data_IF_118925324543
#
_entry.id   IF_118925324543
#
_cell.length_a   1.000
_cell.length_b   1.000
_cell.length_c   1.000
_cell.angle_alpha   90.00
_cell.angle_beta   90.00
_cell.angle_gamma   90.00
#
_symmetry.space_group_name_H-M   'P 1'
#
loop_
_entity.id
_entity.type
_entity.pdbx_description
1 polymer ?
#
# COMPACT_ATOMS: atom_id res chain seq x y z
N UNK A 1 25.20 39.12 60.56
CA UNK A 1 24.54 40.13 61.35
C UNK A 1 23.10 39.70 61.23
N UNK A 2 22.24 39.07 62.24
CA UNK A 2 21.77 39.66 63.09
C UNK A 2 20.65 39.97 63.10
N UNK A 3 18.81 39.88 63.69
CA UNK A 3 18.64 39.44 64.98
C UNK A 3 17.38 38.49 64.16
N UNK A 4 16.96 37.65 65.40
CA UNK A 4 16.34 37.25 66.30
C UNK A 4 15.06 37.52 67.13
N UNK A 5 14.00 36.92 66.85
CA UNK A 5 12.58 36.54 67.27
C UNK A 5 12.19 37.69 68.86
N UNK A 6 11.31 37.73 69.63
CA UNK A 6 10.31 37.02 70.27
C UNK A 6 8.60 37.24 70.16
N UNK A 7 8.50 35.99 70.63
CA UNK A 7 7.31 35.90 71.66
C UNK A 7 6.11 36.67 72.09
N UNK A 8 4.61 36.44 72.19
CA UNK A 8 3.90 36.86 73.81
C UNK A 8 2.75 36.22 73.16
N UNK A 9 2.22 35.33 74.57
CA UNK A 9 1.28 34.49 74.47
C UNK A 9 0.55 34.69 75.48
N UNK A 10 -0.88 34.12 75.92
CA UNK A 10 -2.24 34.26 76.84
C UNK A 10 -2.74 35.58 77.01
N UNK A 11 -3.97 35.32 77.65
CA UNK A 11 -4.29 34.36 78.58
C UNK A 11 -6.75 34.74 78.24
N UNK A 12 -7.10 34.09 78.93
CA UNK A 12 -8.06 33.35 80.08
C UNK A 12 -9.54 34.20 79.14
N UNK A 13 -10.34 33.67 78.79
CA UNK A 13 -11.87 33.19 80.14
C UNK A 13 -12.93 33.01 78.90
N UNK A 14 -13.26 31.63 79.61
CA UNK A 14 -14.62 31.11 80.49
C UNK A 14 -15.85 31.36 80.04
N UNK A 15 -16.47 29.66 80.21
CA UNK A 15 -18.28 29.78 80.52
C UNK A 15 -19.40 29.96 79.11
N UNK A 16 -19.86 29.13 78.40
CA UNK A 16 -20.77 27.94 79.99
C UNK A 16 -21.19 27.13 78.75
N UNK A 17 -21.05 25.39 79.37
CA UNK A 17 -22.21 24.26 78.93
C UNK A 17 -23.48 24.14 79.25
N UNK A 18 -24.58 23.38 78.44
CA UNK A 18 -25.49 23.10 78.65
C UNK A 18 -26.50 23.45 76.93
N UNK A 19 -27.14 22.96 76.75
CA UNK A 19 -27.73 21.51 76.77
C UNK A 19 -28.15 21.27 75.49
N UNK A 20 -27.76 19.31 75.51
CA UNK A 20 -28.42 18.71 74.60
C UNK A 20 -30.14 18.61 74.08
N UNK A 21 -30.61 18.70 72.82
CA UNK A 21 -31.64 18.07 72.00
C UNK A 21 -31.25 17.42 70.77
N UNK A 22 -31.09 16.17 70.80
CA UNK A 22 -31.51 15.08 69.27
C UNK A 22 -32.63 15.21 68.33
N UNK A 23 -32.64 15.19 67.13
CA UNK A 23 -33.21 14.51 65.99
C UNK A 23 -32.67 14.85 64.79
N UNK A 24 -32.75 13.46 64.14
CA UNK A 24 -32.02 13.41 62.46
C UNK A 24 -32.52 14.14 61.53
N UNK A 25 -31.81 14.10 60.16
CA UNK A 25 -32.71 14.66 59.01
C UNK A 25 -31.72 14.50 57.80
N UNK A 26 -31.26 13.45 57.64
CA UNK A 26 -30.84 13.87 56.18
C UNK A 26 -29.63 14.73 55.62
N UNK A 27 -28.52 14.21 55.54
CA UNK A 27 -27.40 14.71 54.40
C UNK A 27 -27.80 14.71 53.23
N UNK A 28 -28.20 15.31 52.80
CA UNK A 28 -28.14 16.55 51.54
C UNK A 28 -26.89 16.85 50.80
N UNK A 29 -26.13 16.19 50.53
CA UNK A 29 -24.74 16.42 49.28
C UNK A 29 -25.25 17.77 48.95
N UNK A 30 -24.73 19.10 49.07
CA UNK A 30 -24.77 20.11 47.98
C UNK A 30 -24.04 19.32 46.77
N UNK A 31 -24.79 19.56 45.91
CA UNK A 31 -24.48 20.00 44.53
C UNK A 31 -23.61 20.35 44.00
N UNK A 32 -22.75 19.89 43.90
CA UNK A 32 -21.60 20.21 42.65
C UNK A 32 -22.29 20.78 41.32
N UNK A 33 -22.64 22.00 41.05
CA UNK A 33 -22.95 22.43 39.64
C UNK A 33 -21.59 22.54 39.14
N UNK A 34 -21.85 20.47 38.26
CA UNK A 34 -21.30 20.47 36.94
C UNK A 34 -21.90 20.66 36.11
N UNK A 35 -21.14 22.11 35.69
CA UNK A 35 -21.26 22.52 34.53
C UNK A 35 -21.35 21.89 33.15
N UNK A 36 -22.28 21.26 33.09
CA UNK A 36 -22.42 20.16 31.71
C UNK A 36 -21.73 21.60 30.50
N UNK A 37 -21.03 21.37 30.24
CA UNK A 37 -20.15 22.09 28.96
C UNK A 37 -20.52 20.64 28.10
N UNK A 38 -21.63 20.26 27.91
CA UNK A 38 -21.74 20.17 26.31
C UNK A 38 -21.24 20.63 25.04
N UNK A 39 -20.62 19.96 24.97
CA UNK A 39 -19.62 20.24 23.67
C UNK A 39 -20.87 19.85 22.69
N UNK A 40 -21.47 21.32 22.42
CA UNK A 40 -22.11 21.50 20.89
C UNK A 40 -21.21 22.02 19.81
N UNK A 41 -21.61 20.76 19.20
CA UNK A 41 -20.83 20.40 18.31
C UNK A 41 -21.35 21.45 17.52
N UNK A 42 -21.17 22.71 16.80
CA UNK A 42 -22.16 23.72 16.18
C UNK A 42 -21.96 22.88 14.99
N UNK A 43 -23.40 22.58 14.60
CA UNK A 43 -24.19 21.78 13.19
C UNK A 43 -23.74 23.58 12.31
N UNK A 44 -22.93 23.79 12.39
CA UNK A 44 -22.60 25.11 11.70
C UNK A 44 -22.00 24.76 10.33
N UNK A 45 -23.43 24.55 9.51
CA UNK A 45 -23.15 24.65 7.87
C UNK A 45 -22.56 23.59 6.75
N UNK A 46 -23.13 22.27 6.51
CA UNK A 46 -22.10 21.67 5.85
C UNK A 46 -21.64 22.16 4.31
N UNK A 47 -22.34 23.61 4.11
CA UNK A 47 -21.99 24.57 3.42
C UNK A 47 -20.35 25.11 3.45
N UNK A 48 -20.09 25.38 4.71
CA UNK A 48 -18.33 25.54 4.77
C UNK A 48 -17.58 24.05 4.30
N UNK A 49 -18.11 22.81 5.09
CA UNK A 49 -17.31 21.76 5.00
C UNK A 49 -17.25 21.34 3.16
N UNK A 50 -18.63 21.44 2.40
CA UNK A 50 -18.42 21.63 0.86
C UNK A 50 -17.13 22.56 0.22
N UNK A 51 -17.45 23.75 0.63
CA UNK A 51 -16.43 24.66 0.36
C UNK A 51 -15.06 24.63 0.68
N UNK A 52 -14.29 23.78 1.53
CA UNK A 52 -13.23 22.82 1.72
C UNK A 52 -13.01 22.20 1.29
N UNK A 53 -14.00 21.14 -0.11
CA UNK A 53 -13.55 19.76 -1.01
C UNK A 53 -14.09 20.18 -2.00
N UNK A 54 -14.00 21.63 -2.09
CA UNK A 54 -14.36 21.90 -3.62
C UNK A 54 -13.22 21.88 -4.46
N UNK A 55 -11.82 22.89 -4.17
CA UNK A 55 -10.78 22.31 -4.58
C UNK A 55 -10.38 20.78 -4.92
N UNK A 56 -10.37 19.96 -3.86
CA UNK A 56 -10.34 18.48 -4.27
C UNK A 56 -10.87 17.66 -5.34
N UNK A 57 -12.01 18.25 -4.52
CA UNK A 57 -13.17 17.95 -6.06
C UNK A 57 -12.83 18.03 -7.41
N UNK A 58 -12.76 19.59 -7.71
CA UNK A 58 -12.48 20.52 -8.89
C UNK A 58 -11.37 20.01 -9.54
N UNK A 59 -10.02 19.11 -8.92
CA UNK A 59 -8.89 18.44 -9.52
C UNK A 59 -9.48 17.32 -9.86
N UNK A 60 -9.98 16.76 -9.23
CA UNK A 60 -10.24 15.38 -9.51
C UNK A 60 -11.21 15.06 -11.02
N UNK A 61 -11.93 16.59 -10.70
CA UNK A 61 -13.21 16.10 -12.25
C UNK A 61 -11.99 16.36 -13.11
N UNK A 62 -11.20 17.48 -12.79
CA UNK A 62 -10.43 17.79 -14.61
C UNK A 62 -9.77 16.73 -14.57
N UNK A 63 -8.61 16.66 -13.78
CA UNK A 63 -7.30 16.08 -14.13
C UNK A 63 -7.39 14.09 -13.83
N UNK A 64 -8.42 13.34 -13.17
CA UNK A 64 -9.14 11.95 -13.44
C UNK A 64 -10.23 11.83 -14.16
N UNK A 65 -11.83 12.27 -13.89
CA UNK A 65 -12.37 11.95 -14.42
C UNK A 65 -12.99 12.24 -15.97
N UNK A 66 -12.39 13.92 -16.34
CA UNK A 66 -12.45 14.11 -17.80
C UNK A 66 -11.62 13.39 -18.46
N UNK A 67 -10.25 12.89 -18.16
CA UNK A 67 -9.32 12.62 -19.34
C UNK A 67 -9.90 10.78 -19.26
N UNK A 68 -10.57 10.65 -18.12
CA UNK A 68 -11.11 9.15 -18.25
C UNK A 68 -12.15 9.06 -18.96
N UNK A 69 -13.31 9.44 -18.86
CA UNK A 69 -14.41 9.74 -20.07
C UNK A 69 -14.06 9.92 -21.10
N UNK A 70 -13.14 10.97 -21.54
CA UNK A 70 -12.51 11.18 -23.07
C UNK A 70 -11.72 9.98 -23.26
N UNK A 71 -11.13 9.13 -22.14
CA UNK A 71 -10.82 7.57 -23.02
C UNK A 71 -11.37 6.49 -23.27
N UNK A 72 -12.60 6.53 -22.67
CA UNK A 72 -13.90 5.77 -22.75
C UNK A 72 -14.67 6.26 -24.33
N UNK A 73 -14.43 7.77 -24.77
CA UNK A 73 -14.82 8.41 -25.76
C UNK A 73 -14.19 7.60 -26.84
N UNK A 74 -13.03 7.94 -27.06
CA UNK A 74 -12.07 7.34 -27.69
C UNK A 74 -11.84 6.33 -28.03
N UNK A 75 -12.29 5.21 -27.25
CA UNK A 75 -11.78 3.89 -27.61
C UNK A 75 -13.06 3.30 -28.14
N UNK A 76 -14.22 3.76 -28.54
CA UNK A 76 -15.18 3.43 -29.81
C UNK A 76 -14.81 4.11 -30.79
N UNK A 77 -13.26 4.77 -30.94
CA UNK A 77 -13.41 5.69 -32.16
C UNK A 77 -11.99 5.19 -32.73
N UNK A 78 -11.85 5.47 -34.42
CA UNK A 78 -10.03 5.47 -35.28
C UNK A 78 -9.18 6.65 -34.99
N UNK A 79 -9.57 7.51 -33.67
CA UNK A 79 -8.58 8.70 -33.54
C UNK A 79 -7.42 7.87 -33.48
N UNK A 80 -6.60 8.86 -34.24
CA UNK A 80 -4.90 8.93 -34.01
C UNK A 80 -4.14 10.39 -34.21
N UNK A 81 -2.68 9.86 -33.79
CA UNK A 81 -2.48 11.40 -33.53
C UNK A 81 -2.42 12.31 -34.75
N UNK A 82 -2.66 11.84 -36.13
CA UNK A 82 -2.97 13.08 -37.54
C UNK A 82 -4.11 13.37 -37.74
N UNK A 83 -5.67 12.43 -36.82
CA UNK A 83 -6.93 12.67 -37.65
C UNK A 83 -7.53 12.44 -35.82
N UNK A 84 -8.83 12.97 -35.95
CA UNK A 84 -9.69 12.99 -34.50
C UNK A 84 -10.22 12.40 -34.54
N UNK A 85 -10.76 11.35 -35.61
CA UNK A 85 -10.80 9.66 -35.53
C UNK A 85 -12.76 10.30 -35.61
N UNK A 86 -13.16 8.89 -36.17
CA UNK A 86 -14.66 8.65 -36.43
C UNK A 86 -15.29 7.48 -35.33
N UNK A 87 -16.30 7.92 -35.55
CA UNK A 87 -16.90 6.96 -34.51
C UNK A 87 -16.99 5.72 -35.20
N UNK A 88 -16.57 4.54 -34.83
CA UNK A 88 -16.36 3.20 -35.49
C UNK A 88 -16.92 2.25 -34.31
N UNK A 89 -17.69 2.20 -33.12
CA UNK A 89 -18.26 0.98 -32.50
C UNK A 89 -17.14 0.35 -31.44
N UNK A 90 -17.15 -0.70 -31.77
CA UNK A 90 -16.45 -2.12 -31.42
C UNK A 90 -15.39 -2.60 -31.88
N UNK A 91 -14.69 -1.76 -33.35
CA UNK A 91 -13.98 -1.86 -34.21
C UNK A 91 -12.60 -2.41 -33.16
N UNK A 92 -12.53 -1.37 -32.27
CA UNK A 92 -11.15 -1.10 -31.88
C UNK A 92 -10.86 -2.56 -30.81
N UNK A 93 -12.29 -2.87 -30.34
CA UNK A 93 -12.02 -4.17 -29.32
C UNK A 93 -11.96 -5.46 -30.00
N UNK A 94 -12.71 -5.19 -31.13
CA UNK A 94 -12.38 -6.63 -32.03
C UNK A 94 -11.46 -7.01 -32.73
N UNK A 95 -10.59 -5.84 -33.08
CA UNK A 95 -8.56 -5.62 -33.39
C UNK A 95 -7.87 -6.16 -31.75
N UNK A 96 -8.42 -5.27 -30.53
CA UNK A 96 -7.93 -5.77 -29.54
C UNK A 96 -7.85 -7.43 -29.43
N UNK A 97 -8.63 -7.84 -29.08
CA UNK A 97 -8.96 -9.24 -28.88
C UNK A 97 -7.87 -10.32 -30.19
N UNK A 98 -7.75 -9.79 -31.18
CA UNK A 98 -6.96 -10.24 -32.44
C UNK A 98 -5.58 -10.41 -32.10
N UNK A 99 -5.18 -9.68 -31.84
CA UNK A 99 -3.66 -8.98 -31.33
C UNK A 99 -2.89 -9.86 -30.37
N UNK A 100 -1.98 -10.59 -31.14
CA UNK A 100 -1.25 -11.61 -30.49
C UNK A 100 -0.21 -10.79 -29.47
N UNK A 101 0.00 -9.16 -29.43
CA UNK A 101 0.88 -8.43 -28.21
C UNK A 101 -0.42 -8.19 -27.42
N UNK A 102 -1.57 -8.06 -26.92
CA UNK A 102 -2.75 -7.99 -26.21
C UNK A 102 -2.24 -9.17 -25.51
N UNK A 103 -2.63 -10.53 -25.95
CA UNK A 103 -2.31 -11.63 -25.53
C UNK A 103 -1.09 -12.34 -24.44
N UNK A 104 -0.31 -11.34 -25.33
CA UNK A 104 1.39 -12.01 -24.70
C UNK A 104 1.30 -10.95 -23.36
N UNK A 105 1.06 -9.72 -23.69
CA UNK A 105 0.65 -8.96 -22.38
C UNK A 105 -0.46 -8.96 -21.26
N UNK A 106 -1.18 -9.68 -21.52
CA UNK A 106 -2.31 -10.13 -20.77
C UNK A 106 -1.51 -11.25 -19.72
N UNK A 107 -0.98 -12.29 -20.69
CA UNK A 107 -0.32 -13.18 -20.19
C UNK A 107 0.81 -12.72 -18.88
N UNK A 108 1.23 -11.88 -19.31
CA UNK A 108 2.58 -11.88 -18.74
C UNK A 108 2.32 -10.70 -17.46
N UNK A 109 1.43 -9.59 -17.47
CA UNK A 109 0.44 -9.32 -16.36
C UNK A 109 0.28 -9.95 -15.61
N UNK A 110 -0.69 -10.66 -15.93
CA UNK A 110 -1.71 -11.89 -15.23
C UNK A 110 -0.15 -12.40 -14.25
N UNK A 111 0.43 -13.34 -15.22
CA UNK A 111 1.72 -13.84 -14.31
C UNK A 111 2.22 -13.31 -13.31
N UNK A 112 2.46 -11.66 -13.91
CA UNK A 112 3.11 -10.71 -12.15
C UNK A 112 1.94 -10.96 -11.30
N UNK A 113 0.66 -11.11 -11.14
CA UNK A 113 -0.13 -10.89 -10.20
C UNK A 113 0.23 -11.85 -10.02
N UNK A 114 0.26 -13.18 -10.35
CA UNK A 114 0.23 -14.34 -9.50
C UNK A 114 1.36 -14.89 -8.89
N UNK A 115 2.46 -14.09 -9.38
CA UNK A 115 4.01 -14.42 -9.04
C UNK A 115 4.71 -13.44 -7.73
N UNK A 116 3.98 -12.39 -8.27
CA UNK A 116 4.35 -11.05 -7.22
C UNK A 116 3.31 -10.83 -5.70
N UNK A 117 2.21 -11.35 -6.06
CA UNK A 117 1.16 -10.96 -4.69
C UNK A 117 1.63 -11.74 -3.96
N UNK A 118 1.73 -12.93 -4.04
CA UNK A 118 1.56 -13.77 -2.91
C UNK A 118 2.94 -13.51 -1.71
N UNK A 119 4.04 -13.14 -2.61
CA UNK A 119 5.47 -12.74 -2.05
C UNK A 119 5.24 -11.34 -1.20
N UNK A 120 4.44 -10.74 -1.97
CA UNK A 120 4.06 -9.14 -1.42
C UNK A 120 3.42 -9.25 -0.17
N UNK A 121 2.67 -10.40 0.21
CA UNK A 121 1.41 -10.39 1.57
C UNK A 121 2.56 -10.95 2.47
N UNK A 122 3.50 -12.35 1.99
CA UNK A 122 4.00 -13.06 2.97
C UNK A 122 4.92 -12.11 3.14
N UNK A 123 6.16 -12.16 2.61
CA UNK A 123 7.85 -11.58 3.10
C UNK A 123 7.33 -10.69 3.55
N UNK A 124 6.39 -9.36 3.69
CA UNK A 124 6.63 -8.15 4.39
C UNK A 124 6.27 -8.37 6.04
N UNK A 125 5.20 -9.24 6.16
CA UNK A 125 4.84 -9.53 7.15
C UNK A 125 5.97 -10.80 8.24
N UNK A 126 6.44 -11.38 7.21
CA UNK A 126 7.94 -11.99 7.86
C UNK A 126 8.87 -10.84 8.29
N UNK A 127 8.67 -10.09 7.34
CA UNK A 127 10.15 -8.86 7.79
C UNK A 127 9.08 -8.60 8.40
N UNK A 128 8.23 -7.93 8.97
CA UNK A 128 7.33 -6.99 10.16
C UNK A 128 7.63 -7.44 11.31
N UNK A 129 7.52 -8.75 11.77
CA UNK A 129 7.24 -9.64 12.67
C UNK A 129 8.82 -9.80 12.92
N UNK A 130 9.67 -9.59 12.02
CA UNK A 130 11.38 -10.04 12.53
C UNK A 130 12.04 -8.46 13.10
N UNK A 131 11.28 -7.03 12.81
CA UNK A 131 11.51 -5.66 13.27
C UNK A 131 10.89 -5.36 14.36
N UNK A 132 9.66 -5.90 14.87
CA UNK A 132 8.06 -5.35 15.40
C UNK A 132 8.75 -4.56 17.04
N UNK A 133 9.93 -4.63 17.63
CA UNK A 133 10.30 -4.34 18.87
C UNK A 133 11.05 -3.22 18.76
N UNK A 134 11.24 -2.66 19.82
CA UNK A 134 12.00 -1.07 20.23
C UNK A 134 12.92 -0.91 20.33
N UNK A 135 13.98 -1.70 19.65
CA UNK A 135 15.55 -1.30 19.65
C UNK A 135 15.84 -0.54 18.48
N UNK A 136 16.90 -0.26 18.59
CA UNK A 136 17.67 0.91 17.82
C UNK A 136 18.18 0.29 16.69
N UNK A 137 18.61 -0.81 16.47
CA UNK A 137 18.69 -2.14 15.51
C UNK A 137 17.84 -2.66 15.57
N UNK A 138 17.02 -2.50 15.20
CA UNK A 138 15.78 -2.28 14.81
C UNK A 138 15.48 -1.35 13.44
N UNK A 139 15.04 -0.25 14.03
CA UNK A 139 15.52 0.88 13.45
C UNK A 139 16.30 0.78 12.23
N UNK A 140 17.33 0.75 12.50
CA UNK A 140 18.41 0.40 11.09
C UNK A 140 17.91 -0.70 10.50
N UNK A 141 17.36 -1.90 10.82
CA UNK A 141 16.75 -2.51 10.09
C UNK A 141 15.51 -2.07 9.04
N UNK A 142 14.85 -1.09 9.75
CA UNK A 142 13.40 -0.92 9.40
C UNK A 142 13.71 0.16 8.26
N UNK A 143 14.87 0.90 8.37
CA UNK A 143 15.47 2.20 7.39
C UNK A 143 16.13 1.00 6.38
N UNK A 144 16.63 0.17 6.76
CA UNK A 144 17.39 -0.59 5.47
C UNK A 144 16.49 -0.99 4.42
N UNK A 145 15.55 -1.33 4.88
CA UNK A 145 14.20 -2.39 3.85
C UNK A 145 13.72 -1.44 3.16
N UNK A 146 13.72 -0.12 3.75
CA UNK A 146 12.65 0.85 3.38
C UNK A 146 13.49 1.62 2.46
N UNK A 147 14.48 1.47 2.36
CA UNK A 147 15.51 2.57 1.22
C UNK A 147 15.30 2.24 0.41
N UNK A 148 14.96 0.90 -0.36
CA UNK A 148 14.54 0.68 -2.29
C UNK A 148 13.14 1.70 -2.42
N UNK A 149 12.61 2.09 -1.59
CA UNK A 149 11.05 2.30 -1.56
C UNK A 149 11.35 3.83 -1.95
N UNK A 150 12.06 4.77 -1.23
CA UNK A 150 12.39 5.76 -2.05
C UNK A 150 13.45 6.35 -2.34
N UNK A 151 13.69 5.18 -3.36
CA UNK A 151 14.83 4.79 -4.43
C UNK A 151 13.90 5.35 -5.60
N UNK A 152 13.89 6.57 -6.65
CA UNK A 152 13.66 6.45 -8.16
C UNK A 152 13.68 5.32 -8.66
N UNK A 153 12.64 4.63 -8.94
CA UNK A 153 12.37 3.08 -9.88
C UNK A 153 12.97 2.82 -10.90
N UNK A 154 13.22 4.07 -11.88
CA UNK A 154 14.11 4.00 -12.78
C UNK A 154 16.00 3.83 -12.78
N UNK A 155 16.03 4.51 -11.09
CA UNK A 155 17.45 4.47 -11.53
C UNK A 155 17.98 2.87 -10.58
N UNK A 156 16.96 2.45 -10.11
CA UNK A 156 16.96 0.59 -9.34
C UNK A 156 16.93 0.10 -10.64
N UNK A 157 15.86 0.18 -11.97
CA UNK A 157 15.90 -0.20 -12.65
C UNK A 157 17.23 -0.25 -13.32
N UNK A 158 17.90 0.98 -13.86
CA UNK A 158 19.75 1.14 -14.02
C UNK A 158 20.29 0.25 -13.82
N UNK A 159 20.38 0.18 -12.10
CA UNK A 159 21.67 -0.48 -11.66
C UNK A 159 20.90 -2.08 -11.86
N UNK A 160 20.15 -2.26 -11.37
CA UNK A 160 19.76 -3.70 -12.01
C UNK A 160 19.99 -4.57 -13.08
N UNK A 161 19.95 -3.32 -14.60
CA UNK A 161 19.99 -3.59 -16.15
C UNK A 161 21.87 -4.17 -15.86
N UNK A 162 22.84 -3.38 -15.01
CA UNK A 162 24.20 -3.48 -15.21
C UNK A 162 24.24 -4.52 -14.50
N UNK A 163 24.14 -5.10 -13.24
CA UNK A 163 24.10 -5.76 -12.52
C UNK A 163 23.94 -7.21 -13.15
N UNK A 164 22.82 -7.20 -12.98
CA UNK A 164 22.10 -8.74 -14.45
C UNK A 164 22.69 -8.67 -15.89
N UNK A 165 23.40 -7.46 -16.12
CA UNK A 165 24.02 -8.26 -17.83
C UNK A 165 25.19 -8.70 -17.89
N UNK A 166 25.38 -9.64 -19.10
CA UNK A 166 26.48 -10.48 -19.01
C UNK A 166 27.89 -10.19 -18.68
N UNK A 167 28.10 -9.13 -18.62
CA UNK A 167 29.62 -8.87 -17.76
C UNK A 167 28.81 -8.19 -16.38
N UNK A 168 27.92 -8.55 -16.06
CA UNK A 168 27.65 -7.63 -14.85
C UNK A 168 28.40 -7.92 -13.15
N UNK A 169 27.60 -8.02 -12.58
CA UNK A 169 27.95 -8.50 -10.83
C UNK A 169 27.37 -9.78 -10.41
N UNK A 170 26.38 -10.20 -10.88
CA UNK A 170 26.10 -11.90 -10.97
C UNK A 170 26.27 -12.64 -11.83
N UNK A 171 27.02 -12.18 -12.63
CA UNK A 171 27.37 -13.09 -13.65
C UNK A 171 28.80 -13.17 -13.48
N UNK A 172 30.00 -12.50 -13.00
CA UNK A 172 31.05 -12.24 -12.87
C UNK A 172 31.24 -13.05 -11.04
N UNK A 173 30.52 -12.94 -10.25
CA UNK A 173 30.67 -13.72 -9.37
C UNK A 173 29.90 -14.93 -9.61
N UNK A 174 29.08 -15.81 -10.29
CA UNK A 174 29.07 -16.84 -10.60
C UNK A 174 30.22 -17.43 -11.04
N UNK A 175 30.47 -17.15 -11.73
CA UNK A 175 31.89 -17.67 -12.80
C UNK A 175 33.06 -17.67 -11.80
N UNK A 176 33.37 -16.49 -10.56
CA UNK A 176 34.51 -16.82 -9.68
C UNK A 176 34.33 -17.99 -9.04
N UNK A 177 33.24 -18.57 -8.70
CA UNK A 177 33.22 -19.49 -7.97
C UNK A 177 32.75 -20.74 -8.81
N UNK A 178 33.27 -20.68 -10.26
CA UNK A 178 32.54 -21.87 -10.84
C UNK A 178 31.43 -22.56 -10.81
N UNK A 179 30.63 -21.66 -10.60
CA UNK A 179 29.05 -22.28 -10.79
C UNK A 179 28.62 -22.04 -12.15
N UNK A 180 29.05 -21.44 -13.12
CA UNK A 180 28.52 -21.07 -14.43
C UNK A 180 29.98 -21.28 -15.56
N UNK A 181 29.73 -21.26 -17.02
CA UNK A 181 30.85 -21.76 -18.00
C UNK A 181 30.33 -20.68 -18.78
N UNK A 182 29.05 -20.24 -19.03
CA UNK A 182 28.70 -19.29 -19.54
C UNK A 182 28.10 -18.48 -18.68
N UNK A 183 27.72 -16.88 -19.25
CA UNK A 183 26.93 -16.09 -18.67
C UNK A 183 25.43 -16.99 -18.85
N UNK A 184 24.52 -16.48 -17.17
CA UNK A 184 22.95 -16.58 -17.59
C UNK A 184 22.79 -15.17 -18.45
N UNK A 185 21.74 -15.56 -19.36
CA UNK A 185 21.24 -14.32 -20.08
C UNK A 185 19.82 -13.85 -19.58
N UNK A 186 20.29 -13.19 -18.08
CA UNK A 186 19.12 -12.71 -17.75
C UNK A 186 18.23 -11.69 -18.06
N UNK A 187 18.28 -10.86 -19.62
CA UNK A 187 17.85 -9.68 -19.84
C UNK A 187 17.63 -9.80 -20.98
N UNK A 188 17.74 -11.03 -21.94
CA UNK A 188 17.97 -11.32 -23.80
C UNK A 188 16.95 -12.40 -23.56
N UNK A 189 17.14 -13.93 -22.40
CA UNK A 189 15.99 -14.55 -22.43
C UNK A 189 14.54 -14.30 -21.63
N UNK A 190 13.80 -14.66 -22.54
CA UNK A 190 12.65 -14.12 -21.66
C UNK A 190 11.88 -14.42 -20.32
N UNK A 191 11.71 -15.62 -20.18
CA UNK A 191 11.45 -16.32 -18.25
C UNK A 191 12.09 -15.28 -17.63
N UNK A 192 13.71 -15.68 -18.04
CA UNK A 192 14.35 -14.49 -16.63
C UNK A 192 14.07 -13.11 -16.36
N UNK A 193 14.10 -12.83 -17.88
CA UNK A 193 13.49 -11.21 -17.85
C UNK A 193 12.65 -10.95 -17.37
N UNK A 194 11.41 -11.86 -17.21
CA UNK A 194 10.33 -11.51 -17.04
C UNK A 194 10.22 -11.52 -15.22
N UNK A 195 10.60 -12.75 -14.73
CA UNK A 195 11.20 -13.28 -13.47
C UNK A 195 12.61 -12.30 -12.74
N UNK A 196 13.38 -11.41 -13.38
CA UNK A 196 13.97 -11.11 -13.10
C UNK A 196 13.25 -9.29 -12.56
N UNK A 197 12.45 -8.84 -13.19
CA UNK A 197 11.68 -7.84 -13.21
C UNK A 197 10.73 -8.21 -12.04
N UNK A 198 9.95 -9.28 -11.78
CA UNK A 198 9.43 -9.92 -10.65
C UNK A 198 10.73 -9.50 -9.71
N UNK A 199 11.29 -9.94 -9.48
CA UNK A 199 12.07 -10.10 -8.18
C UNK A 199 12.41 -8.64 -7.80
N UNK A 200 13.19 -7.89 -8.90
CA UNK A 200 13.03 -6.51 -8.40
C UNK A 200 11.86 -6.23 -8.05
N UNK A 201 10.65 -5.94 -8.53
CA UNK A 201 9.40 -5.46 -8.15
C UNK A 201 9.44 -6.07 -6.55
N UNK A 202 9.24 -7.51 -6.11
CA UNK A 202 9.34 -7.65 -4.86
C UNK A 202 9.99 -6.94 -3.88
N UNK A 203 11.33 -6.73 -4.20
CA UNK A 203 12.57 -6.32 -3.57
C UNK A 203 12.58 -5.14 -3.57
N UNK A 204 11.63 -4.01 -3.98
CA UNK A 204 11.61 -2.93 -3.62
C UNK A 204 9.84 -2.73 -2.99
N UNK A 205 8.94 -3.22 -3.04
CA UNK A 205 7.62 -3.51 -2.41
C UNK A 205 7.89 -3.73 -1.24
N UNK A 206 9.01 -4.59 -0.55
CA UNK A 206 9.14 -4.93 0.46
C UNK A 206 8.90 -4.23 1.39
N UNK A 207 9.43 -3.40 1.56
CA UNK A 207 9.50 -2.12 2.68
C UNK A 207 8.28 -1.21 2.96
N UNK A 208 8.07 -1.14 1.97
CA UNK A 208 6.43 -0.51 1.86
C UNK A 208 5.58 -0.99 2.52
N UNK A 209 4.95 -2.61 2.14
CA UNK A 209 4.38 -3.30 2.74
C UNK A 209 4.69 -3.75 4.23
N UNK A 210 5.85 -3.83 4.50
CA UNK A 210 5.94 -4.41 5.93
C UNK A 210 5.82 -2.72 7.02
N UNK A 211 5.94 -1.64 6.48
CA UNK A 211 5.64 -0.39 7.57
C UNK A 211 4.31 -0.46 8.09
N UNK A 212 3.35 -0.77 6.59
CA UNK A 212 1.79 -1.25 6.75
C UNK A 212 1.43 -2.56 8.00
N UNK A 213 2.21 -3.51 7.56
CA UNK A 213 2.36 -4.38 8.45
C UNK A 213 2.69 -3.90 9.89
N UNK A 214 3.68 -3.45 10.09
CA UNK A 214 3.84 -2.94 11.79
C UNK A 214 3.05 -2.51 12.25
N UNK A 215 2.40 -1.38 11.40
CA UNK A 215 1.13 -0.74 12.29
C UNK A 215 -0.07 -1.49 12.40
N UNK A 216 -0.05 -2.51 12.08
CA UNK A 216 -1.25 -3.57 12.04
C UNK A 216 -0.74 -4.19 12.93
N UNK A 217 0.57 -4.87 13.94
CA UNK A 217 1.05 -5.65 14.67
C UNK A 217 1.44 -5.20 15.95
N UNK A 218 1.15 -3.69 15.18
CA UNK A 218 0.97 -2.84 16.41
C UNK A 218 -0.22 -2.91 17.77
N UNK A 219 -1.26 -3.47 16.90
CA UNK A 219 -3.02 -2.91 17.04
C UNK A 219 -3.23 -4.33 17.85
N UNK A 220 -2.68 -5.83 17.88
CA UNK A 220 -2.72 -6.89 17.89
C UNK A 220 -2.80 -6.52 19.89
N UNK A 221 -3.33 -7.11 21.06
CA UNK A 221 -3.33 -7.82 22.25
C UNK A 221 -1.86 -8.28 22.31
N UNK A 222 -1.09 -7.77 23.24
CA UNK A 222 0.48 -8.20 23.73
C UNK A 222 -0.37 -9.66 24.35
N UNK A 223 -1.59 -9.63 25.61
CA UNK A 223 -1.67 -10.60 26.57
C UNK A 223 -2.56 -12.10 25.46
N UNK A 224 -2.77 -11.62 24.27
CA UNK A 224 -2.52 -13.24 23.21
C UNK A 224 -1.84 -13.81 22.60
N UNK A 225 -0.10 -12.96 22.70
CA UNK A 225 1.05 -13.44 23.00
C UNK A 225 1.45 -14.11 24.08
N UNK A 226 1.11 -13.53 24.76
CA UNK A 226 1.36 -14.04 26.88
C UNK A 226 0.66 -15.21 27.13
N UNK A 227 -0.53 -15.71 26.83
CA UNK A 227 -1.36 -16.80 26.66
C UNK A 227 -0.76 -17.40 25.46
N UNK A 228 -0.46 -17.67 24.70
CA UNK A 228 0.13 -18.80 23.88
C UNK A 228 1.38 -18.86 24.45
N UNK A 229 2.56 -18.54 24.90
CA UNK A 229 3.62 -18.45 25.61
C UNK A 229 3.54 -19.22 26.87
N UNK A 230 2.45 -19.22 27.75
CA UNK A 230 2.01 -20.04 28.59
C UNK A 230 1.39 -21.29 27.90
N UNK A 231 0.98 -21.53 27.30
CA UNK A 231 0.46 -22.73 26.54
C UNK A 231 1.50 -23.34 25.85
N UNK A 232 2.86 -23.34 26.05
CA UNK A 232 4.04 -23.73 25.17
C UNK A 232 3.59 -23.46 23.78
N UNK A 233 3.27 -22.65 23.50
CA UNK A 233 3.48 -22.02 21.74
C UNK A 233 5.05 -21.16 21.49
N UNK A 234 5.42 -22.28 20.51
CA UNK A 234 6.80 -21.69 20.37
C UNK A 234 6.44 -20.10 19.25
N UNK A 235 7.57 -20.09 18.99
CA UNK A 235 7.52 -18.43 17.64
C UNK A 235 7.04 -18.99 16.41
N UNK A 236 7.27 -19.81 16.03
CA UNK A 236 6.21 -20.41 14.78
C UNK A 236 4.70 -20.30 14.96
N UNK A 237 4.59 -21.36 16.26
CA UNK A 237 3.06 -21.66 16.29
C UNK A 237 2.53 -20.07 16.75
N UNK A 238 2.95 -19.59 17.42
CA UNK A 238 2.51 -17.81 17.85
C UNK A 238 2.51 -16.96 16.47
N UNK A 239 3.20 -17.00 15.46
CA UNK A 239 2.89 -16.71 14.01
C UNK A 239 1.87 -16.54 13.86
N UNK A 240 2.11 -18.09 13.22
CA UNK A 240 0.80 -18.59 12.43
C UNK A 240 -0.79 -18.71 13.18
N UNK A 241 -0.62 -18.67 14.38
CA UNK A 241 -2.41 -18.77 15.53
C UNK A 241 -2.64 -17.55 15.74
N UNK A 242 -1.97 -16.26 16.31
CA UNK A 242 -1.88 -15.33 16.71
C UNK A 242 -1.73 -14.31 15.71
N UNK A 243 -0.44 -14.27 14.80
CA UNK A 243 -0.18 -13.30 14.17
C UNK A 243 -0.96 -12.97 13.23
N UNK A 244 -0.59 -13.84 11.96
CA UNK A 244 -1.44 -13.92 10.69
C UNK A 244 -3.08 -13.92 10.63
N UNK A 245 -3.56 -14.63 11.93
CA UNK A 245 -4.99 -14.27 12.18
C UNK A 245 -5.39 -12.56 12.43
N UNK A 246 -4.69 -12.47 13.47
CA UNK A 246 -4.53 -10.71 13.68
C UNK A 246 -4.37 -10.11 12.63
N UNK A 247 -3.27 -10.20 11.90
CA UNK A 247 -3.33 -8.86 10.59
C UNK A 247 -4.06 -9.30 9.44
N UNK A 248 -5.33 -9.97 9.68
CA UNK A 248 -5.81 -10.86 8.33
C UNK A 248 -6.41 -9.96 7.86
N UNK A 249 -7.05 -8.75 8.22
CA UNK A 249 -7.84 -7.85 7.22
C UNK A 249 -6.54 -6.79 6.58
N UNK A 250 -5.48 -6.60 7.05
CA UNK A 250 -4.67 -5.65 6.49
C UNK A 250 -3.38 -6.85 5.53
N UNK A 251 -3.92 -8.26 5.72
CA UNK A 251 -3.33 -8.52 4.64
C UNK A 251 -3.94 -8.57 3.02
N UNK A 252 -5.70 -8.65 3.52
CA UNK A 252 -6.38 -8.59 2.53
C UNK A 252 -6.07 -6.96 1.93
N UNK A 253 -5.83 -6.17 2.43
CA UNK A 253 -5.65 -4.79 1.97
C UNK A 253 -4.20 -5.04 1.16
N UNK A 254 -3.43 -5.32 2.02
CA UNK A 254 -2.40 -5.41 0.85
C UNK A 254 -2.25 -5.98 -0.22
N UNK A 255 -2.67 -7.40 -0.29
CA UNK A 255 -3.13 -8.23 -1.65
C UNK A 255 -3.89 -7.30 -2.84
N UNK A 256 -4.77 -6.25 -1.89
CA UNK A 256 -5.74 -5.39 -3.04
C UNK A 256 -4.64 -4.17 -3.76
N UNK A 257 -3.44 -4.11 -3.10
CA UNK A 257 -3.35 -2.76 -3.16
C UNK A 257 -1.81 -3.47 -4.24
N UNK A 258 -1.42 -4.61 -4.22
CA UNK A 258 -0.25 -5.46 -4.74
C UNK A 258 -1.02 -5.86 -5.76
N UNK A 259 -1.76 -6.49 -5.81
CA UNK A 259 -2.74 -7.27 -7.09
C UNK A 259 -2.59 -6.34 -7.94
N UNK A 260 -3.38 -4.38 -7.30
CA UNK A 260 -3.99 -3.58 -8.57
C UNK A 260 -2.16 -3.01 -8.85
N UNK A 261 -1.16 -2.90 -8.21
CA UNK A 261 -0.22 -2.25 -8.63
C UNK A 261 0.44 -3.36 -9.34
N UNK A 262 0.67 -4.63 -9.31
CA UNK A 262 1.27 -5.52 -10.02
C UNK A 262 0.62 -5.83 -11.44
N UNK A 263 -0.46 -6.27 -11.77
CA UNK A 263 -1.18 -6.38 -13.21
C UNK A 263 -0.63 -5.04 -13.80
N UNK A 264 -0.98 -3.58 -13.19
CA UNK A 264 -0.08 -2.38 -13.66
C UNK A 264 0.81 -2.27 -14.51
N UNK A 265 2.12 -3.24 -13.36
CA UNK A 265 3.45 -2.77 -13.64
C UNK A 265 3.90 -2.42 -15.03
N UNK A 266 4.85 -1.38 -15.01
CA UNK A 266 5.52 -0.67 -16.36
C UNK A 266 6.78 -0.19 -16.02
N UNK A 267 7.20 0.33 -15.05
CA UNK A 267 8.71 0.93 -14.96
C UNK A 267 9.66 -0.41 -15.19
N UNK A 268 9.74 -0.97 -14.43
CA UNK A 268 10.87 -2.71 -13.99
C UNK A 268 10.99 -3.00 -15.07
N UNK A 269 10.05 -3.39 -15.79
CA UNK A 269 9.89 -4.09 -17.31
C UNK A 269 10.69 -3.03 -18.35
N UNK A 270 9.94 -2.23 -18.60
CA UNK A 270 10.48 -0.81 -19.39
C UNK A 270 11.89 -0.73 -19.26
N UNK A 271 12.19 -0.11 -17.83
CA UNK A 271 13.87 0.51 -18.22
C UNK A 271 14.79 -1.07 -18.37
N UNK A 272 14.37 -2.32 -17.96
CA UNK A 272 15.19 -3.67 -17.90
C UNK A 272 15.33 -4.10 -19.70
N UNK A 273 13.99 -3.41 -20.10
CA UNK A 273 14.05 -4.04 -21.78
C UNK A 273 14.52 -2.71 -22.89
N UNK A 274 14.94 -1.61 -21.99
CA UNK A 274 14.71 -0.15 -22.61
C UNK A 274 13.69 -0.26 -23.40
N UNK A 275 12.88 0.04 -23.16
CA UNK A 275 11.50 -0.09 -23.84
C UNK A 275 10.80 -0.89 -24.89
N UNK A 276 11.44 -2.10 -25.14
CA UNK A 276 11.10 -2.68 -26.40
C UNK A 276 10.16 -3.76 -25.87
N UNK A 277 9.98 -4.15 -24.36
CA UNK A 277 9.50 -5.22 -23.74
C UNK A 277 9.92 -6.68 -24.57
N UNK A 278 11.54 -6.75 -24.04
CA UNK A 278 12.33 -8.01 -24.70
C UNK A 278 12.43 -8.47 -25.78
N UNK A 279 13.06 -9.52 -26.22
CA UNK A 279 13.62 -9.97 -27.49
C UNK A 279 11.92 -10.04 -28.12
N UNK A 280 12.25 -9.48 -29.17
CA UNK A 280 10.62 -10.03 -30.02
C UNK A 280 9.13 -9.23 -29.34
N UNK A 281 9.34 -8.11 -28.66
CA UNK A 281 7.85 -8.04 -27.13
C UNK A 281 7.64 -8.84 -26.65
N UNK A 282 8.02 -9.76 -26.45
CA UNK A 282 7.43 -11.10 -25.65
C UNK A 282 7.11 -11.16 -24.18
N UNK A 283 8.06 -9.79 -23.72
CA UNK A 283 8.07 -9.14 -22.01
C UNK A 283 7.12 -8.24 -22.08
N UNK A 284 6.37 -7.76 -22.99
CA UNK A 284 5.44 -6.17 -22.87
C UNK A 284 4.62 -6.99 -21.78
N UNK A 285 4.52 -5.72 -21.58
CA UNK A 285 3.05 -5.63 -20.19
C UNK A 285 1.42 -4.97 -20.68
N UNK A 286 0.53 -5.33 -20.69
CA UNK A 286 -0.58 -4.65 -21.04
C UNK A 286 -0.46 -3.04 -20.76
N UNK A 287 0.58 -2.43 -19.55
CA UNK A 287 0.78 -0.82 -19.55
C UNK A 287 1.41 -0.28 -20.35
N UNK A 288 2.33 -1.66 -20.78
CA UNK A 288 3.46 -0.98 -21.99
C UNK A 288 2.89 -1.04 -23.43
N UNK A 289 1.85 -1.76 -23.51
CA UNK A 289 1.17 -1.95 -24.98
C UNK A 289 0.26 -0.78 -24.93
N UNK A 290 -0.68 0.13 -24.07
CA UNK A 290 -0.62 1.06 -23.50
C UNK A 290 0.03 2.66 -24.05
N UNK A 291 1.42 2.48 -23.32
CA UNK A 291 2.22 3.50 -23.85
C UNK A 291 2.80 3.19 -25.49
N UNK A 292 2.98 2.09 -25.83
CA UNK A 292 3.62 2.02 -27.27
C UNK A 292 2.70 1.89 -28.12
N UNK A 293 1.08 2.02 -28.16
CA UNK A 293 -0.16 2.50 -29.05
C UNK A 293 -0.05 4.01 -28.89
N UNK A 294 -0.04 4.33 -28.07
CA UNK A 294 -1.21 5.64 -27.28
C UNK A 294 0.29 6.88 -27.53
N UNK A 295 1.19 6.33 -27.78
CA UNK A 295 2.56 7.71 -27.74
C UNK A 295 3.41 7.58 -28.83
N UNK A 296 3.58 8.94 -29.62
CA UNK A 296 4.63 8.99 -30.67
C UNK A 296 3.18 9.39 -31.58
N UNK A 297 4.30 9.65 -32.85
CA UNK A 297 3.69 10.24 -33.91
C UNK A 297 2.83 9.01 -34.53
N UNK A 298 2.58 7.79 -34.55
CA UNK A 298 1.94 6.96 -34.82
C UNK A 298 1.07 6.34 -33.98
N UNK A 299 0.92 7.56 -32.96
CA UNK A 299 -0.38 6.83 -31.61
C UNK A 299 -1.75 6.93 -32.44
N UNK A 300 -1.96 5.49 -31.88
CA UNK A 300 -3.92 5.05 -32.23
C UNK A 300 -4.64 5.23 -30.92
N UNK A 301 -4.96 6.02 -31.16
CA UNK A 301 -5.33 6.71 -29.17
C UNK A 301 -6.69 6.23 -29.09
N UNK A 302 -7.59 5.41 -30.05
CA UNK A 302 -8.56 4.26 -30.15
C UNK A 302 -8.24 3.37 -29.78
N UNK A 303 -7.16 2.47 -30.30
CA UNK A 303 -6.66 1.27 -29.99
C UNK A 303 -5.79 1.48 -28.61
N UNK A 304 -5.28 2.17 -28.22
CA UNK A 304 -4.55 2.20 -26.89
C UNK A 304 -5.73 2.54 -25.82
N UNK A 305 -6.81 3.36 -25.89
CA UNK A 305 -8.18 3.79 -25.23
C UNK A 305 -8.85 2.29 -24.98
N UNK A 306 -8.96 1.43 -26.02
CA UNK A 306 -9.69 0.43 -26.00
C UNK A 306 -8.68 -0.90 -25.00
N UNK A 307 -7.38 -1.01 -25.10
CA UNK A 307 -6.51 -1.30 -24.11
C UNK A 307 -6.53 -1.16 -22.88
N UNK A 308 -6.83 0.21 -22.94
CA UNK A 308 -6.46 0.78 -21.11
C UNK A 308 -8.62 0.19 -20.70
N UNK A 309 -9.02 0.61 -21.55
CA UNK A 309 -10.76 0.30 -20.64
C UNK A 309 -10.22 -1.28 -20.61
N UNK A 310 -9.52 -2.33 -21.27
CA UNK A 310 -9.38 -4.06 -20.89
C UNK A 310 -8.89 -3.83 -19.90
N UNK A 311 -7.94 -3.21 -19.51
CA UNK A 311 -6.79 -3.34 -18.04
C UNK A 311 -8.12 -2.47 -17.17
N UNK A 312 -8.92 -1.11 -17.18
CA UNK A 312 -9.51 -1.16 -15.95
C UNK A 312 -10.64 -1.73 -15.92
N UNK A 313 -11.64 -2.75 -16.50
CA UNK A 313 -12.24 -4.03 -16.47
C UNK A 313 -11.56 -4.85 -15.41
N UNK A 314 -10.50 -5.21 -16.20
CA UNK A 314 -9.78 -6.39 -15.14
C UNK A 314 -9.69 -6.07 -13.75
N UNK A 315 -8.51 -4.84 -13.53
CA UNK A 315 -8.20 -4.42 -12.62
C UNK A 315 -9.20 -4.16 -11.52
N UNK A 316 -10.80 -3.55 -11.87
CA UNK A 316 -11.60 -3.22 -11.01
C UNK A 316 -12.32 -4.51 -10.65
N UNK A 317 -12.35 -5.43 -11.65
CA UNK A 317 -13.11 -6.72 -10.99
C UNK A 317 -12.09 -7.38 -10.44
N UNK A 318 -10.64 -7.72 -10.44
CA UNK A 318 -10.07 -7.81 -8.98
C UNK A 318 -10.04 -7.38 -8.01
N UNK A 319 -10.18 -5.85 -8.18
CA UNK A 319 -10.69 -5.44 -7.05
C UNK A 319 -11.98 -5.54 -6.11
N UNK A 320 -13.13 -5.68 -6.95
CA UNK A 320 -13.89 -6.02 -6.64
C UNK A 320 -14.29 -7.21 -5.61
N UNK A 321 -13.66 -7.82 -6.94
CA UNK A 321 -13.48 -9.84 -6.17
C UNK A 321 -12.71 -9.73 -4.57
N UNK A 322 -11.64 -9.36 -4.80
CA UNK A 322 -11.06 -9.27 -3.11
C UNK A 322 -11.67 -8.36 -2.22
N UNK A 323 -12.26 -7.42 -2.29
CA UNK A 323 -13.33 -6.53 -1.69
C UNK A 323 -14.28 -7.56 -0.91
N UNK A 324 -14.89 -8.31 -1.69
CA UNK A 324 -16.29 -8.78 -1.87
C UNK A 324 -15.75 -10.17 -0.85
N UNK A 325 -14.18 -10.37 -1.08
CA UNK A 325 -13.84 -11.74 0.43
C UNK A 325 -13.69 -11.29 1.23
N UNK A 326 -13.31 -9.76 1.31
CA UNK A 326 -13.24 -9.09 2.52
C UNK A 326 -14.52 -8.92 3.80
N UNK A 327 -15.34 -8.42 2.82
CA UNK A 327 -16.46 -8.10 3.16
C UNK A 327 -17.25 -9.02 3.84
N UNK A 328 -16.76 -10.64 3.12
CA UNK A 328 -17.30 -12.13 3.88
C UNK A 328 -16.72 -12.34 4.88
N UNK A 329 -15.41 -12.46 5.02
CA UNK A 329 -14.25 -12.59 6.07
C UNK A 329 -14.39 -11.94 7.23
N UNK A 330 -15.29 -9.96 7.45
CA UNK A 330 -15.15 -9.63 8.18
C UNK A 330 -16.62 -10.00 8.57
N UNK A 331 -17.53 -10.62 8.28
CA UNK A 331 -19.01 -10.80 8.77
C UNK A 331 -19.06 -11.83 9.29
N UNK A 332 -17.51 -12.96 8.87
CA UNK A 332 -17.40 -14.06 9.89
C UNK A 332 -16.71 -14.16 10.97
N UNK A 333 -15.87 -13.27 11.10
CA UNK A 333 -15.07 -12.59 12.36
C UNK A 333 -15.55 -12.07 13.42
#
# INVERSE_FOLDING_TARGET
>A
MSESTPTGSTTSARGSSSKAAARGGSRRHAGVDVVDEEHRIHEGTGFAAWLFVLPALAVALVFVIAPFVNTVRLSFTDATFARPGSFVGLEQYRKMLADPAVHTGLLNSSLYVICVVPFMVILPLILASLVSGNSKILSFFRASFYLPVVVSTVIVGLVWTNILAPKGVVNAALKSVNAIKEYIPFLTDRWLLLFSAMMITIWTGLGYYMIIYLAALANIDPGLYEAAEIDGAGVVRRFLHVTVPGVRSTMVLIMLLSSAAAFRVFNEIYVLTGGTGGVGGQDVTMTMLVKNYGTGLNAKYGYAGAVSMLIFLIVGSLIAIEFLIERKMSKDA
#
